data_IF_518214740392
#
_entry.id   IF_518214740392
#
_cell.length_a   1.000
_cell.length_b   1.000
_cell.length_c   1.000
_cell.angle_alpha   90.00
_cell.angle_beta   90.00
_cell.angle_gamma   90.00
#
_symmetry.space_group_name_H-M   'P 1'
#
loop_
_entity.id
_entity.type
_entity.pdbx_description
1 polymer ?
#
# COMPACT_ATOMS: atom_id res chain seq x y z
N UNK A 1 41.23 -1.90 -24.89
CA UNK A 1 39.81 -1.69 -24.28
C UNK A 1 39.65 -2.12 -22.70
N UNK A 2 39.40 -1.15 -21.85
CA UNK A 2 39.48 -1.31 -20.31
C UNK A 2 38.91 -0.56 -19.76
N UNK A 3 37.26 -1.55 -19.62
CA UNK A 3 36.01 -0.51 -18.61
C UNK A 3 36.32 -0.22 -17.28
N UNK A 4 36.36 0.88 -16.84
CA UNK A 4 36.40 1.57 -15.44
C UNK A 4 35.01 1.16 -15.07
N UNK A 5 34.71 -0.21 -14.08
CA UNK A 5 33.43 -0.07 -13.30
C UNK A 5 33.79 0.32 -11.73
N UNK A 6 32.97 1.21 -11.78
CA UNK A 6 32.87 1.84 -10.44
C UNK A 6 31.66 1.05 -9.40
N UNK A 7 32.28 -0.17 -8.84
CA UNK A 7 31.05 -0.48 -8.00
C UNK A 7 30.91 0.17 -6.54
N UNK A 8 29.46 1.23 -6.55
CA UNK A 8 29.28 1.47 -5.03
C UNK A 8 28.67 0.37 -4.35
N UNK A 9 29.58 0.08 -3.21
CA UNK A 9 28.49 -1.34 -2.30
C UNK A 9 27.66 -0.14 -1.53
N UNK A 10 26.85 -0.12 -0.62
CA UNK A 10 25.71 0.56 0.26
C UNK A 10 26.27 0.80 1.78
N UNK A 11 27.42 -0.23 2.13
CA UNK A 11 27.49 0.01 2.97
C UNK A 11 29.40 0.23 3.28
N UNK A 12 29.73 0.57 2.38
CA UNK A 12 31.36 1.13 3.00
C UNK A 12 31.74 1.94 1.54
N UNK A 13 31.90 3.50 1.94
CA UNK A 13 32.53 4.28 0.79
C UNK A 13 34.06 3.68 0.77
N UNK A 14 34.52 2.66 -0.14
CA UNK A 14 36.27 2.38 -0.38
C UNK A 14 36.13 2.26 -1.78
N UNK A 15 37.21 3.32 -2.41
CA UNK A 15 37.24 3.35 -3.57
C UNK A 15 38.47 3.06 -3.99
N UNK A 16 38.49 1.64 -4.63
CA UNK A 16 40.03 0.94 -5.00
C UNK A 16 40.46 1.66 -6.20
N UNK A 17 41.19 2.07 -6.68
CA UNK A 17 42.27 2.26 -7.98
C UNK A 17 43.12 1.43 -8.50
N UNK A 18 42.22 0.35 -8.71
CA UNK A 18 43.61 -0.37 -9.45
C UNK A 18 44.13 0.22 -11.07
N UNK A 19 45.61 0.03 -10.96
CA UNK A 19 45.92 0.40 -12.21
C UNK A 19 46.79 -0.66 -13.06
N UNK A 20 46.23 -1.17 -14.39
CA UNK A 20 46.73 -1.67 -15.39
C UNK A 20 47.19 -0.26 -16.37
N UNK A 21 48.31 -0.58 -16.50
CA UNK A 21 49.55 0.31 -17.19
C UNK A 21 49.66 0.55 -18.46
N UNK A 22 50.04 2.07 -18.82
CA UNK A 22 50.92 3.05 -19.34
C UNK A 22 49.70 3.50 -20.51
N UNK A 23 49.44 4.21 -20.88
CA UNK A 23 48.98 5.68 -21.65
C UNK A 23 47.68 6.74 -21.66
N UNK A 24 47.93 7.05 -20.81
CA UNK A 24 47.36 8.72 -21.17
C UNK A 24 47.62 9.79 -20.48
N UNK A 25 48.25 10.77 -21.23
CA UNK A 25 48.85 12.37 -20.72
C UNK A 25 47.53 13.01 -20.46
N UNK A 26 47.42 13.19 -18.78
CA UNK A 26 47.21 14.31 -17.79
C UNK A 26 46.96 14.08 -16.59
N UNK A 27 47.72 14.41 -15.48
CA UNK A 27 47.06 14.39 -14.10
C UNK A 27 45.68 14.86 -13.77
N UNK A 28 45.15 14.22 -13.46
CA UNK A 28 43.16 14.63 -13.10
C UNK A 28 43.73 14.90 -11.85
N UNK A 29 43.41 16.09 -11.40
CA UNK A 29 43.59 16.62 -10.07
C UNK A 29 43.04 16.11 -9.27
N UNK A 30 43.56 16.12 -7.70
CA UNK A 30 42.77 15.94 -6.93
C UNK A 30 41.45 16.39 -6.27
N UNK A 31 41.97 17.51 -6.95
CA UNK A 31 40.12 18.20 -6.50
C UNK A 31 39.19 18.48 -7.35
N UNK A 32 39.63 18.03 -8.66
CA UNK A 32 38.30 17.34 -9.88
C UNK A 32 37.83 16.53 -9.13
N UNK A 33 38.25 15.06 -8.43
CA UNK A 33 37.97 14.37 -7.84
C UNK A 33 37.21 14.11 -6.95
N UNK A 34 37.51 15.55 -6.25
CA UNK A 34 36.67 15.38 -4.55
C UNK A 34 35.62 16.23 -5.22
N UNK A 35 35.88 17.07 -6.38
CA UNK A 35 34.53 18.40 -6.89
C UNK A 35 33.50 16.82 -7.20
N UNK A 36 33.54 16.03 -7.97
CA UNK A 36 32.83 15.25 -8.65
C UNK A 36 32.05 13.92 -7.62
N UNK A 37 32.73 13.66 -6.19
CA UNK A 37 32.46 12.91 -4.96
C UNK A 37 31.34 13.52 -4.61
N UNK A 38 31.61 15.08 -4.27
CA UNK A 38 31.09 15.89 -3.25
C UNK A 38 29.19 16.46 -4.13
N UNK A 39 29.83 15.85 -5.34
CA UNK A 39 28.67 16.59 -6.50
C UNK A 39 27.60 15.15 -6.39
N UNK A 40 28.38 14.26 -6.84
CA UNK A 40 27.57 12.34 -6.66
C UNK A 40 26.90 12.77 -4.72
N UNK A 41 27.44 12.77 -4.07
CA UNK A 41 26.85 13.09 -2.50
C UNK A 41 25.71 13.67 -2.40
N UNK A 42 25.98 15.03 -2.76
CA UNK A 42 24.88 16.07 -2.80
C UNK A 42 23.47 15.58 -3.50
N UNK A 43 23.72 14.70 -4.91
CA UNK A 43 22.96 14.10 -5.49
C UNK A 43 21.72 13.58 -4.77
N UNK A 44 22.70 12.17 -4.02
CA UNK A 44 22.23 11.20 -3.03
C UNK A 44 21.27 11.90 -2.62
N UNK A 45 22.17 12.83 -1.24
CA UNK A 45 21.16 13.67 -0.70
C UNK A 45 19.76 14.20 -0.89
N UNK A 46 19.88 15.02 -1.75
CA UNK A 46 18.86 15.32 -2.88
C UNK A 46 18.04 14.34 -3.07
N UNK A 47 18.05 13.06 -3.69
CA UNK A 47 17.42 12.17 -4.39
C UNK A 47 16.39 11.38 -2.57
N UNK A 48 17.34 11.54 -1.41
CA UNK A 48 16.48 10.74 -0.46
C UNK A 48 16.09 11.74 -0.05
N UNK A 49 16.32 13.29 0.17
CA UNK A 49 15.03 14.36 1.20
C UNK A 49 13.84 14.23 0.53
N UNK A 50 14.08 13.94 -1.10
CA UNK A 50 12.76 14.21 -2.12
C UNK A 50 11.72 13.29 -1.93
N UNK A 51 12.72 11.77 -2.00
CA UNK A 51 11.86 10.63 -1.24
C UNK A 51 10.89 10.92 -0.16
N UNK A 52 11.82 11.31 0.81
CA UNK A 52 10.89 11.47 2.35
C UNK A 52 10.05 12.31 2.12
N UNK A 53 9.92 13.20 1.86
CA UNK A 53 8.82 14.55 1.70
C UNK A 53 7.96 14.26 0.40
N UNK A 54 7.43 12.86 -0.34
CA UNK A 54 6.97 12.46 -0.99
C UNK A 54 6.52 10.76 -0.27
N UNK A 55 7.14 10.69 0.75
CA UNK A 55 6.87 9.72 1.54
C UNK A 55 5.89 10.07 2.86
N UNK A 56 5.76 11.61 3.04
CA UNK A 56 5.44 12.16 4.07
C UNK A 56 4.13 12.60 3.39
N UNK A 57 4.11 13.30 2.81
CA UNK A 57 3.01 13.88 1.99
C UNK A 57 2.00 12.55 0.97
N UNK A 58 2.39 11.69 0.78
CA UNK A 58 1.44 9.91 0.76
C UNK A 58 0.72 9.95 1.78
N UNK A 59 1.52 9.82 2.72
CA UNK A 59 1.12 9.82 4.55
C UNK A 59 -0.10 10.37 4.99
N UNK A 60 0.28 11.43 4.69
CA UNK A 60 -1.24 12.86 4.97
C UNK A 60 -1.97 12.71 4.11
N UNK A 61 -2.55 12.32 2.93
CA UNK A 61 -3.26 12.01 2.05
C UNK A 61 -3.41 11.19 2.52
N UNK A 62 -2.95 9.68 2.42
CA UNK A 62 -3.43 8.67 3.27
C UNK A 62 -4.40 8.81 4.62
N UNK A 63 -3.94 9.22 5.02
CA UNK A 63 -4.36 9.79 6.78
C UNK A 63 -5.69 10.43 6.05
N UNK A 64 -5.78 11.19 5.54
CA UNK A 64 -7.00 12.13 5.98
C UNK A 64 -7.95 11.60 4.54
N UNK A 65 -7.85 10.90 3.67
CA UNK A 65 -8.11 10.38 3.12
C UNK A 65 -8.77 8.81 3.42
N UNK A 66 -8.20 8.38 4.59
CA UNK A 66 -8.85 6.93 5.37
C UNK A 66 -9.48 7.62 6.66
N UNK A 67 -8.73 8.55 7.31
CA UNK A 67 -9.58 9.15 8.27
C UNK A 67 -11.32 9.53 8.24
N UNK A 68 -11.44 10.56 6.57
CA UNK A 68 -12.60 10.66 6.37
C UNK A 68 -13.57 9.84 6.04
N UNK A 69 -13.64 8.88 4.58
CA UNK A 69 -13.70 7.81 4.29
C UNK A 69 -14.12 6.40 5.23
N UNK A 70 -13.08 6.06 6.42
CA UNK A 70 -13.17 5.31 7.11
C UNK A 70 -14.04 5.66 8.41
N UNK A 71 -13.74 6.69 8.92
CA UNK A 71 -14.54 7.59 9.84
C UNK A 71 -15.87 7.55 9.88
N UNK A 72 -16.57 7.80 8.21
CA UNK A 72 -17.80 7.95 7.76
C UNK A 72 -18.07 7.80 7.42
N UNK A 73 -18.14 6.17 6.69
CA UNK A 73 -18.83 4.86 6.15
C UNK A 73 -18.53 3.57 6.70
N UNK A 74 -17.22 3.99 7.47
CA UNK A 74 -17.19 2.35 8.00
C UNK A 74 -17.43 2.42 9.32
N UNK A 75 -17.55 3.48 10.33
CA UNK A 75 -17.73 3.73 11.81
C UNK A 75 -18.98 4.77 12.17
N UNK A 76 -18.80 5.73 11.45
CA UNK A 76 -20.30 6.37 12.27
C UNK A 76 -21.43 6.08 11.38
N UNK A 77 -21.72 5.75 10.27
CA UNK A 77 -22.87 5.41 9.54
C UNK A 77 -23.17 4.06 10.24
N UNK A 78 -22.73 3.35 10.12
CA UNK A 78 -23.03 1.55 10.63
C UNK A 78 -23.31 2.06 12.04
N UNK A 79 -22.83 2.66 12.69
CA UNK A 79 -22.78 3.11 14.41
C UNK A 79 -24.77 3.48 14.63
N UNK A 80 -24.47 4.51 13.48
CA UNK A 80 -25.77 5.38 14.13
C UNK A 80 -27.03 4.64 13.37
N UNK A 81 -26.98 3.87 12.52
CA UNK A 81 -28.32 2.96 12.02
C UNK A 81 -28.07 1.51 12.62
N UNK A 82 -27.19 1.27 12.97
CA UNK A 82 -26.95 0.24 14.25
C UNK A 82 -27.66 0.66 15.53
N UNK A 83 -27.33 1.33 15.98
CA UNK A 83 -27.64 2.24 17.32
C UNK A 83 -28.90 2.47 17.55
N UNK A 84 -29.82 2.79 16.28
CA UNK A 84 -31.48 3.29 16.23
C UNK A 84 -32.11 1.67 15.46
N UNK A 85 -31.40 0.69 15.75
CA UNK A 85 -32.16 -0.42 15.05
C UNK A 85 -33.30 -1.07 16.24
N UNK A 86 -34.28 -1.60 16.16
CA UNK A 86 -35.18 -1.73 17.10
C UNK A 86 -35.51 -3.70 17.04
N UNK A 87 -34.87 -3.82 15.93
CA UNK A 87 -34.76 -5.20 15.45
C UNK A 87 -33.11 -5.58 15.45
N UNK A 88 -33.39 -6.60 16.64
CA UNK A 88 -31.92 -7.49 17.14
C UNK A 88 -31.98 -8.92 17.29
N UNK A 89 -30.70 -9.09 16.95
CA UNK A 89 -30.56 -10.49 17.10
C UNK A 89 -29.81 -10.78 18.37
N UNK A 90 -30.24 -11.77 19.41
CA UNK A 90 -29.13 -11.41 20.30
C UNK A 90 -27.92 -12.76 20.18
N UNK A 91 -26.78 -12.33 19.93
CA UNK A 91 -25.66 -13.27 19.97
C UNK A 91 -25.28 -13.30 20.87
N UNK A 92 -25.61 -13.28 22.80
CA UNK A 92 -24.91 -13.40 23.95
C UNK A 92 -23.40 -13.16 23.65
N UNK A 93 -23.00 -14.15 24.46
CA UNK A 93 -21.48 -13.85 24.92
C UNK A 93 -20.51 -13.88 23.01
N UNK A 94 -21.03 -14.27 21.79
CA UNK A 94 -20.41 -14.27 20.96
C UNK A 94 -20.19 -12.74 20.34
N UNK A 95 -21.00 -11.72 20.56
CA UNK A 95 -20.74 -10.36 20.56
C UNK A 95 -19.59 -9.96 20.68
N UNK A 96 -18.71 -10.34 22.07
CA UNK A 96 -17.34 -10.06 21.86
C UNK A 96 -16.39 -10.50 20.54
N UNK A 97 -17.30 -11.34 19.79
CA UNK A 97 -16.26 -11.66 18.51
C UNK A 97 -16.12 -10.30 17.30
N UNK A 98 -16.61 -9.59 17.80
CA UNK A 98 -16.49 -7.98 17.36
C UNK A 98 -15.24 -7.60 17.62
N UNK A 99 -14.67 -7.47 18.92
CA UNK A 99 -13.27 -6.68 19.32
C UNK A 99 -12.30 -7.33 18.44
N UNK A 100 -11.95 -8.48 18.32
CA UNK A 100 -11.08 -9.46 17.33
C UNK A 100 -11.29 -8.98 15.78
N UNK A 101 -12.48 -8.84 15.47
CA UNK A 101 -12.55 -8.89 14.16
C UNK A 101 -12.11 -7.38 13.60
N UNK A 102 -12.70 -6.65 14.79
CA UNK A 102 -12.36 -4.88 14.37
C UNK A 102 -10.81 -4.70 14.71
N UNK A 103 -10.03 -5.54 15.29
CA UNK A 103 -8.42 -5.36 15.74
C UNK A 103 -8.00 -6.30 13.90
N UNK A 104 -8.22 -7.79 13.65
CA UNK A 104 -7.66 -7.60 12.73
C UNK A 104 -8.17 -7.01 11.39
N UNK A 105 -9.38 -6.29 11.00
CA UNK A 105 -9.66 -5.27 9.85
C UNK A 105 -8.94 -4.41 10.20
N UNK A 106 -8.64 -3.56 11.20
CA UNK A 106 -7.77 -2.40 11.21
C UNK A 106 -6.59 -2.55 10.59
N UNK A 107 -5.86 -3.84 11.12
CA UNK A 107 -4.19 -3.96 11.09
C UNK A 107 -4.02 -4.49 9.91
N UNK A 108 -5.25 -5.07 9.09
CA UNK A 108 -4.62 -5.22 7.59
C UNK A 108 -5.16 -3.94 6.88
N UNK A 109 -5.99 -3.07 7.25
CA UNK A 109 -6.16 -2.15 6.30
C UNK A 109 -5.10 -0.99 6.69
N UNK A 110 -4.37 -0.85 8.08
CA UNK A 110 -3.20 -0.50 8.08
C UNK A 110 -1.75 -0.69 7.41
N UNK A 111 -1.95 -1.83 7.52
CA UNK A 111 -0.43 -2.72 7.25
C UNK A 111 -0.75 -2.61 5.18
N UNK A 112 -1.85 -2.68 4.64
CA UNK A 112 -2.01 -2.43 3.01
C UNK A 112 -1.50 -1.34 2.59
N UNK A 113 -1.89 -0.02 3.61
CA UNK A 113 -1.71 1.65 3.28
C UNK A 113 -0.01 1.31 3.33
N UNK A 114 0.52 0.61 3.93
CA UNK A 114 1.69 0.78 4.47
C UNK A 114 2.46 0.46 3.49
N UNK A 115 2.34 -1.05 2.72
CA UNK A 115 2.52 -1.25 1.59
C UNK A 115 2.38 -0.23 0.53
N UNK A 116 1.32 -0.04 0.13
CA UNK A 116 0.94 1.31 -0.55
C UNK A 116 1.60 2.19 -0.70
N UNK A 117 2.57 2.56 0.36
CA UNK A 117 3.36 3.69 0.13
C UNK A 117 4.46 3.35 0.22
N UNK A 118 5.20 2.25 0.80
CA UNK A 118 6.26 2.19 0.65
C UNK A 118 7.17 1.52 -0.95
N UNK A 119 5.62 0.48 -1.23
CA UNK A 119 6.36 -0.18 -2.76
C UNK A 119 5.27 0.66 -4.00
N UNK A 120 4.20 1.00 -3.63
CA UNK A 120 3.29 1.88 -4.69
C UNK A 120 3.78 2.92 -5.38
N UNK A 121 4.31 3.72 -4.39
CA UNK A 121 5.02 5.49 -4.94
C UNK A 121 3.40 5.79 -4.63
N UNK A 122 2.24 5.87 -4.12
CA UNK A 122 1.12 6.53 -4.74
C UNK A 122 0.60 6.33 -3.35
N UNK A 123 -1.39 6.85 -3.65
CA UNK A 123 -1.81 6.59 -2.50
C UNK A 123 -2.94 5.79 -2.75
N UNK A 124 -3.48 5.30 -1.64
CA UNK A 124 -4.72 4.19 -1.67
C UNK A 124 -6.10 4.90 -2.35
N UNK A 125 -5.81 6.49 -2.20
CA UNK A 125 -7.37 6.97 -3.68
C UNK A 125 -6.81 6.29 -4.78
N UNK A 126 -8.07 6.39 -5.52
CA UNK A 126 -8.11 6.31 -7.14
C UNK A 126 -7.88 7.46 -7.43
N UNK A 127 -7.55 8.51 -6.64
CA UNK A 127 -7.06 10.16 -7.37
C UNK A 127 -5.64 10.04 -7.33
N UNK A 128 -4.86 8.96 -6.99
CA UNK A 128 -3.56 9.28 -7.66
C UNK A 128 -2.87 7.40 -7.26
N UNK A 129 -3.51 6.55 -8.04
CA UNK A 129 -3.17 5.25 -8.26
C UNK A 129 -1.74 4.80 -8.12
N UNK A 130 -1.21 3.66 -7.51
CA UNK A 130 0.16 3.56 -7.36
C UNK A 130 0.65 3.84 -8.88
N UNK A 131 2.06 3.75 -8.73
CA UNK A 131 2.89 4.03 -9.89
C UNK A 131 3.68 2.43 -10.03
N UNK A 132 3.69 2.02 -9.40
CA UNK A 132 4.13 0.61 -9.08
C UNK A 132 3.18 -0.41 -8.62
N UNK A 133 3.32 -1.76 -9.37
CA UNK A 133 1.95 -2.95 -9.21
C UNK A 133 2.58 -3.34 -7.92
N UNK A 134 1.96 -2.99 -6.79
CA UNK A 134 2.37 -3.86 -5.83
C UNK A 134 1.98 -5.49 -5.21
N UNK A 135 2.38 -6.39 -5.80
CA UNK A 135 2.39 -7.53 -5.38
C UNK A 135 2.89 -8.37 -4.29
N UNK A 136 3.22 -7.70 -3.34
CA UNK A 136 4.05 -8.03 -1.80
C UNK A 136 2.89 -7.71 -0.63
N UNK A 137 3.16 -8.65 0.31
CA UNK A 137 2.53 -8.70 1.25
C UNK A 137 0.82 -9.17 1.61
N UNK A 138 -0.05 -8.79 2.12
CA UNK A 138 -1.41 -9.45 1.42
C UNK A 138 -1.86 -9.21 0.08
N UNK A 139 -1.09 -8.46 -0.88
CA UNK A 139 -1.57 -8.34 -2.45
C UNK A 139 -0.86 -9.64 -2.35
N UNK A 140 -0.32 -10.71 -2.31
CA UNK A 140 0.12 -11.62 -2.71
C UNK A 140 -1.43 -13.42 -3.02
N UNK A 141 -1.79 -12.69 -2.19
CA UNK A 141 -2.92 -13.12 -1.53
C UNK A 141 -3.91 -13.43 -2.23
N UNK A 142 -4.60 -12.02 -1.63
CA UNK A 142 -5.89 -11.07 -2.52
C UNK A 142 -5.57 -10.33 -3.32
N UNK A 143 -6.20 -9.74 -4.33
CA UNK A 143 -6.18 -8.55 -5.00
C UNK A 143 -6.35 -7.41 -3.96
N UNK A 144 -7.63 -7.40 -3.41
CA UNK A 144 -8.63 -6.76 -2.71
C UNK A 144 -8.14 -6.51 -0.74
N UNK A 145 -6.69 -6.71 -0.75
CA UNK A 145 -7.11 -7.10 0.76
C UNK A 145 -7.77 -5.75 1.40
N UNK A 146 -7.51 -4.75 0.85
CA UNK A 146 -7.85 -3.46 1.91
C UNK A 146 -8.82 -3.40 2.02
N UNK A 147 -9.88 -3.93 1.06
CA UNK A 147 -11.88 -4.16 1.32
C UNK A 147 -11.90 -4.95 2.26
N UNK A 148 -11.33 -6.43 1.97
CA UNK A 148 -11.42 -7.46 2.90
C UNK A 148 -11.22 -6.99 4.20
N UNK A 149 -10.65 -5.80 4.42
CA UNK A 149 -10.10 -5.65 6.04
C UNK A 149 -11.25 -4.62 6.53
N UNK A 150 -11.71 -3.88 5.50
CA UNK A 150 -13.00 -3.19 5.92
C UNK A 150 -14.34 -3.79 5.99
N UNK A 151 -14.34 -4.85 5.26
CA UNK A 151 -15.55 -6.29 5.36
C UNK A 151 -15.39 -6.53 6.72
N UNK A 152 -13.88 -7.43 7.33
CA UNK A 152 -13.75 -7.69 8.63
C UNK A 152 -14.41 -6.66 9.85
N UNK A 153 -14.27 -5.26 9.60
CA UNK A 153 -14.71 -4.40 10.38
C UNK A 153 -16.09 -4.25 10.52
N UNK A 154 -16.90 -4.24 9.32
CA UNK A 154 -18.09 -4.51 9.33
C UNK A 154 -19.07 -5.91 10.02
N UNK A 155 -18.39 -6.37 9.87
CA UNK A 155 -18.80 -8.17 10.38
C UNK A 155 -18.47 -7.98 11.96
N UNK A 156 -17.93 -7.34 12.54
CA UNK A 156 -17.68 -6.76 14.19
C UNK A 156 -19.11 -6.02 14.25
N UNK A 157 -19.32 -5.29 13.72
CA UNK A 157 -20.73 -4.03 13.63
C UNK A 157 -21.94 -5.16 13.74
N UNK A 158 -21.66 -6.26 12.73
CA UNK A 158 -23.32 -7.32 13.03
C UNK A 158 -23.60 -8.16 14.82
N UNK A 159 -21.60 -8.72 15.07
CA UNK A 159 -21.80 -9.31 16.38
C UNK A 159 -21.64 -8.61 17.33
N UNK A 160 -21.42 -6.94 17.07
CA UNK A 160 -21.58 -6.30 18.38
C UNK A 160 -23.24 -5.60 18.71
N UNK A 161 -23.92 -4.98 17.47
CA UNK A 161 -25.00 -4.83 17.77
C UNK A 161 -26.29 -5.84 17.56
N UNK A 162 -26.13 -6.88 16.79
CA UNK A 162 -27.01 -8.02 16.31
C UNK A 162 -28.17 -7.25 15.25
N UNK A 163 -27.66 -6.15 14.87
CA UNK A 163 -29.01 -5.83 13.81
C UNK A 163 -28.83 -5.89 12.73
N UNK A 164 -30.33 -6.20 12.36
CA UNK A 164 -30.67 -6.63 10.75
C UNK A 164 -30.00 -5.76 10.24
N UNK A 165 -30.39 -4.40 9.72
CA UNK A 165 -29.72 -3.27 9.47
C UNK A 165 -28.60 -3.42 9.17
N UNK A 166 -27.30 -3.56 10.36
CA UNK A 166 -25.93 -3.53 10.00
C UNK A 166 -25.59 -4.81 9.17
N UNK A 167 -25.97 -5.85 8.49
CA UNK A 167 -26.48 -6.94 7.61
C UNK A 167 -26.74 -6.40 6.95
N UNK A 168 -27.70 -5.79 6.39
CA UNK A 168 -28.18 -4.96 4.90
C UNK A 168 -27.15 -3.81 4.64
N UNK A 169 -26.74 -2.78 6.01
CA UNK A 169 -25.48 -2.28 5.27
C UNK A 169 -24.08 -2.70 5.00
N UNK A 170 -23.78 -3.99 5.45
CA UNK A 170 -22.64 -4.82 5.44
C UNK A 170 -22.56 -5.15 3.96
N UNK A 171 -23.98 -6.02 3.28
CA UNK A 171 -23.79 -6.29 2.04
C UNK A 171 -23.67 -5.12 1.42
N UNK A 172 -24.59 -4.42 1.43
CA UNK A 172 -24.71 -2.87 0.57
C UNK A 172 -23.50 -2.72 0.19
N UNK A 173 -22.25 -2.20 1.55
CA UNK A 173 -20.85 -2.02 1.24
C UNK A 173 -19.98 -3.28 1.03
N UNK A 174 -20.41 -4.49 0.57
CA UNK A 174 -19.71 -5.20 -0.07
C UNK A 174 -19.73 -4.95 -1.58
N UNK A 175 -21.28 -4.76 -1.95
CA UNK A 175 -21.77 -4.87 -3.58
C UNK A 175 -20.94 -3.47 -3.94
N UNK A 176 -21.00 -2.63 -3.30
CA UNK A 176 -20.18 -1.05 -3.79
C UNK A 176 -18.93 -1.43 -3.75
N UNK A 177 -17.86 -1.73 -3.03
CA UNK A 177 -16.61 -2.15 -3.55
C UNK A 177 -16.60 -3.26 -4.36
N UNK A 178 -17.52 -3.97 -4.89
CA UNK A 178 -17.49 -4.81 -5.83
C UNK A 178 -17.26 -4.37 -7.29
N UNK A 179 -18.63 -3.60 -6.95
CA UNK A 179 -18.71 -2.43 -8.55
C UNK A 179 -17.58 -1.83 -8.21
N UNK A 180 -16.91 -1.44 -7.70
CA UNK A 180 -15.87 0.23 -7.77
C UNK A 180 -15.06 -0.83 -8.27
N UNK A 181 -14.33 -1.78 -7.65
CA UNK A 181 -13.29 -2.58 -8.36
C UNK A 181 -13.71 -2.59 -9.74
N UNK A 182 -14.71 -3.79 -9.96
CA UNK A 182 -14.89 -4.26 -11.16
C UNK A 182 -15.06 -2.94 -12.38
N UNK A 183 -15.20 -1.60 -12.37
CA UNK A 183 -15.98 -1.05 -13.23
C UNK A 183 -14.64 0.01 -13.43
N UNK A 184 -14.17 0.49 -11.94
CA UNK A 184 -13.21 1.60 -11.91
C UNK A 184 -11.63 1.50 -11.95
N UNK A 185 -11.43 0.14 -10.80
CA UNK A 185 -9.81 -0.17 -10.60
C UNK A 185 -9.44 -1.20 -11.02
N UNK A 186 -9.95 -1.91 -11.87
CA UNK A 186 -9.51 -3.25 -12.52
C UNK A 186 -9.02 -2.44 -14.07
N UNK A 187 -10.03 -1.49 -14.38
CA UNK A 187 -9.90 -0.98 -15.62
C UNK A 187 -8.91 -0.21 -15.94
N UNK A 188 -8.56 0.75 -14.62
CA UNK A 188 -7.64 1.50 -14.80
C UNK A 188 -6.04 0.57 -14.51
N UNK A 189 -5.96 -0.28 -13.50
CA UNK A 189 -5.01 -0.71 -13.05
C UNK A 189 -4.80 -1.86 -14.74
N UNK A 190 -5.78 -2.49 -15.52
CA UNK A 190 -5.52 -3.22 -16.87
C UNK A 190 -4.71 -1.81 -17.80
N UNK A 191 -5.44 -0.93 -17.72
CA UNK A 191 -4.79 0.32 -18.79
C UNK A 191 -3.76 0.56 -18.13
N UNK A 192 -3.00 0.69 -16.87
CA UNK A 192 -1.73 1.10 -16.64
C UNK A 192 -0.68 0.00 -16.58
N UNK A 193 -0.85 -1.02 -16.46
CA UNK A 193 0.14 -2.28 -16.40
C UNK A 193 -0.08 -3.08 -17.45
N UNK A 194 -0.83 -3.47 -18.12
CA UNK A 194 -1.27 -4.10 -19.52
C UNK A 194 -0.95 -5.71 -18.75
N UNK A 195 -0.64 -6.28 -19.64
CA UNK A 195 -0.06 -7.88 -19.29
C UNK A 195 0.51 -8.35 -18.13
N UNK A 196 0.89 -7.47 -17.65
CA UNK A 196 1.74 -7.78 -15.70
C UNK A 196 0.66 -7.77 -15.12
N UNK A 197 -0.46 -7.00 -14.94
CA UNK A 197 -1.80 -6.83 -14.53
C UNK A 197 -2.45 -7.99 -14.64
N UNK A 198 -2.79 -8.95 -15.96
CA UNK A 198 -3.14 -10.03 -16.52
C UNK A 198 -2.97 -10.86 -16.17
N UNK A 199 -1.45 -11.30 -15.47
CA UNK A 199 -0.67 -12.51 -15.57
C UNK A 199 -0.93 -12.62 -13.91
N UNK A 200 -1.14 -11.34 -13.19
CA UNK A 200 -1.50 -10.74 -11.65
C UNK A 200 -2.66 -11.58 -11.13
N UNK A 201 -3.79 -11.25 -12.23
CA UNK A 201 -5.57 -11.55 -11.70
C UNK A 201 -5.20 -12.65 -12.19
N UNK A 202 -4.33 -13.63 -13.00
CA UNK A 202 -4.38 -15.50 -13.34
C UNK A 202 -4.09 -16.15 -11.69
N UNK A 203 -3.03 -15.65 -10.81
CA UNK A 203 -2.50 -15.81 -10.00
C UNK A 203 -3.14 -15.79 -8.61
N UNK A 204 -3.94 -14.87 -8.48
CA UNK A 204 -4.27 -13.89 -7.41
C UNK A 204 -5.78 -13.76 -7.67
N UNK A 205 -6.36 -14.24 -6.70
CA UNK A 205 -7.98 -14.22 -6.77
C UNK A 205 -8.57 -12.87 -5.93
N UNK A 206 -9.86 -12.40 -6.33
CA UNK A 206 -10.11 -11.18 -6.01
C UNK A 206 -10.63 -11.05 -4.87
N UNK A 207 -10.76 -12.21 -4.46
CA UNK A 207 -11.83 -12.01 -2.88
C UNK A 207 -11.06 -12.87 -1.72
N UNK A 208 -11.60 -14.14 -2.38
CA UNK A 208 -10.79 -15.48 -1.38
C UNK A 208 -9.04 -15.50 -1.14
N UNK A 209 -8.75 -15.46 -0.14
CA UNK A 209 -7.52 -15.37 0.60
C UNK A 209 -6.86 -16.63 -0.30
N UNK A 210 -5.64 -17.22 -0.91
CA UNK A 210 -4.74 -18.08 -1.64
C UNK A 210 -4.11 -18.78 -0.11
N UNK A 211 -4.41 -19.58 0.32
CA UNK A 211 -3.11 -19.60 1.36
C UNK A 211 -1.99 -20.43 1.29
N UNK A 212 -1.62 -20.61 -0.59
CA UNK A 212 -0.89 -21.47 -1.29
C UNK A 212 1.08 -20.40 -1.59
N UNK A 213 1.53 -20.03 -0.11
CA UNK A 213 2.84 -19.36 -0.22
C UNK A 213 3.46 -19.82 -1.88
#
# INVERSE_FOLDING_TARGET
MGTVVAIASPARCTVFIFRGDAHLRHPVRRTDVERKIRRGVRGLSQTRAALDTALEMNAVKTILYMGFMHGLFTLSIPYQLASRDTAFINFGIFRYLAFPLWILGTLIIVRCCADIIRRGRGTPAHLDPPKDLVVAGWYRHVRNPIYLGALIVQFGFIFWFGSIISILYTLFFFLTFHFLIMVVEEPILRNQFGAAYEEYCRKVPRWMPRLKG
#
